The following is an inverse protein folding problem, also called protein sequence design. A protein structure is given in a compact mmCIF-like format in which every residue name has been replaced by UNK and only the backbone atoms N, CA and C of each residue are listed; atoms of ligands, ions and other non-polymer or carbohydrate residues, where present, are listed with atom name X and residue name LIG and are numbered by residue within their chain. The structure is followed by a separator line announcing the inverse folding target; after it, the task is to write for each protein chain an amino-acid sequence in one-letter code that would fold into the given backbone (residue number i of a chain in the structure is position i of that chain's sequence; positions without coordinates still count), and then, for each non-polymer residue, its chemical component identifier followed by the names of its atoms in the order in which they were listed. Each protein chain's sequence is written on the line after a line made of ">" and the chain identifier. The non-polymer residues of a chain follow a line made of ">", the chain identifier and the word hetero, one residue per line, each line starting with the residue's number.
data_IF_811645757337
#
_entry.id   IF_811645757337
#
_cell.length_a   1.000
_cell.length_b   1.000
_cell.length_c   1.000
_cell.angle_alpha   90.00
_cell.angle_beta   90.00
_cell.angle_gamma   90.00
#
_symmetry.space_group_name_H-M   'P 1'
#
loop_
_entity.id
_entity.type
_entity.pdbx_description
1 polymer ?
#
# COMPACT_ATOMS: atom_id res chain seq x y z
N UNK A 1 -3.02 21.83 13.43
CA UNK A 1 -2.27 20.37 13.28
C UNK A 1 -3.57 19.45 12.21
N UNK A 2 -3.69 19.14 11.10
CA UNK A 2 -4.26 18.74 10.26
C UNK A 2 -4.00 17.14 10.00
N UNK A 3 -5.31 16.74 10.90
CA UNK A 3 -5.96 15.24 10.68
C UNK A 3 -5.34 14.78 9.16
N UNK A 4 -4.56 14.16 8.36
CA UNK A 4 -4.62 13.73 7.43
C UNK A 4 -5.68 12.53 7.14
N UNK A 5 -6.67 12.51 6.56
CA UNK A 5 -7.72 11.77 6.76
C UNK A 5 -7.20 10.79 5.77
N UNK A 6 -6.18 9.40 6.29
CA UNK A 6 -6.08 8.18 5.51
C UNK A 6 -7.15 7.22 5.38
N UNK A 7 -7.10 7.32 3.89
CA UNK A 7 -8.20 6.41 2.86
C UNK A 7 -7.97 4.67 3.36
N UNK A 8 -8.41 4.50 3.83
CA UNK A 8 -8.57 2.99 3.65
C UNK A 8 -8.85 2.02 2.76
N UNK A 9 -8.42 1.35 1.86
CA UNK A 9 -8.67 0.60 0.62
C UNK A 9 -7.93 -0.98 0.65
N UNK A 10 -8.83 -2.00 -0.03
CA UNK A 10 -8.41 -3.17 -0.35
C UNK A 10 -8.15 -3.34 -1.84
N UNK A 11 -6.80 -4.01 -1.40
CA UNK A 11 -6.15 -4.40 -3.15
C UNK A 11 -5.37 -5.44 -2.76
N UNK A 12 -4.91 -5.95 -3.94
CA UNK A 12 -4.19 -7.25 -4.30
C UNK A 12 -2.93 -7.18 -4.18
N UNK A 13 -1.97 -7.91 -3.44
CA UNK A 13 -0.07 -7.69 -3.51
C UNK A 13 -0.27 -8.65 -5.10
N UNK A 14 0.37 -8.00 -6.53
CA UNK A 14 0.34 -8.25 -7.42
C UNK A 14 2.22 -8.73 -7.64
N UNK A 15 2.69 -8.07 -7.40
CA UNK A 15 4.65 -8.00 -7.30
C UNK A 15 5.45 -7.54 -6.27
N UNK A 16 6.07 -8.31 -5.50
CA UNK A 16 7.81 -8.16 -4.68
C UNK A 16 8.41 -7.17 -4.89
N UNK A 17 9.01 -6.12 -4.45
CA UNK A 17 9.70 -5.51 -5.21
C UNK A 17 11.07 -5.38 -3.88
N UNK A 18 12.15 -5.36 -4.51
CA UNK A 18 13.29 -4.71 -2.88
C UNK A 18 12.91 -3.17 -2.88
N UNK A 19 13.66 -3.11 -1.24
CA UNK A 19 13.31 -2.20 -0.54
C UNK A 19 12.24 -2.46 0.92
N UNK A 20 11.58 -3.64 0.63
CA UNK A 20 9.98 -4.09 1.66
C UNK A 20 8.85 -3.37 0.90
N UNK A 21 8.81 -3.25 -0.62
CA UNK A 21 7.70 -2.22 -1.16
C UNK A 21 7.10 -2.98 -2.01
N UNK A 22 5.84 -3.64 -1.93
CA UNK A 22 4.79 -4.25 -3.00
C UNK A 22 4.19 -3.54 -3.88
N UNK A 23 3.84 -3.98 -4.94
CA UNK A 23 2.93 -3.13 -6.09
C UNK A 23 1.73 -4.07 -5.56
N UNK A 24 0.41 -3.46 -5.36
CA UNK A 24 -1.03 -3.35 -4.67
C UNK A 24 -1.55 -2.86 -5.83
N UNK A 25 -2.65 -4.19 -6.38
CA UNK A 25 -3.38 -3.68 -7.90
C UNK A 25 -4.57 -3.50 -6.58
N UNK A 26 -5.55 -1.91 -6.72
CA UNK A 26 -6.52 -1.51 -6.02
C UNK A 26 -7.75 -2.53 -7.23
N UNK A 27 -8.85 -2.69 -6.32
CA UNK A 27 -10.02 -3.00 -7.04
C UNK A 27 -10.46 -1.78 -8.18
N UNK A 28 -9.90 -0.42 -7.95
CA UNK A 28 -10.47 0.59 -9.07
C UNK A 28 -9.29 0.23 -10.60
N UNK A 29 -8.59 -0.58 -10.51
CA UNK A 29 -7.69 -1.38 -11.59
C UNK A 29 -6.29 -0.02 -11.69
N UNK A 30 -5.79 0.64 -10.51
CA UNK A 30 -4.72 1.28 -10.05
C UNK A 30 -3.87 0.55 -9.39
N UNK A 31 -2.68 0.57 -9.78
CA UNK A 31 -1.30 0.05 -9.04
C UNK A 31 -0.97 0.89 -8.37
N UNK A 32 -0.20 0.54 -7.22
CA UNK A 32 -0.24 1.73 -6.21
C UNK A 32 1.25 0.57 -5.71
N UNK A 33 2.03 1.70 -5.11
CA UNK A 33 3.25 1.20 -3.97
C UNK A 33 3.32 1.17 -3.36
N UNK A 34 2.90 0.35 -2.44
CA UNK A 34 2.56 -0.11 -0.49
C UNK A 34 4.24 -0.60 -0.17
N UNK A 35 3.78 0.01 1.16
CA UNK A 35 5.37 -0.45 1.71
C UNK A 35 4.49 -1.23 3.73
N UNK A 36 5.31 -2.24 4.09
CA UNK A 36 4.82 -2.46 5.38
C UNK A 36 4.73 -1.68 6.42
N UNK A 37 3.98 -1.42 7.38
CA UNK A 37 3.75 -0.27 7.96
C UNK A 37 4.81 -0.84 9.26
N UNK A 38 5.41 0.06 9.56
CA UNK A 38 6.98 -0.40 10.57
C UNK A 38 6.41 -0.93 12.03
N UNK A 39 5.40 -1.06 12.14
CA UNK A 39 4.72 -1.88 13.83
C UNK A 39 5.05 -2.97 13.61
N UNK A 40 4.48 -3.32 11.86
CA UNK A 40 4.62 -5.11 11.51
C UNK A 40 6.10 -5.69 11.47
N UNK A 41 7.46 -4.46 11.60
CA UNK A 41 8.75 -4.79 11.60
C UNK A 41 8.91 -5.61 13.32
#
# INVERSE_FOLDING_TARGET
>A
MAKQDLIEMDGEVIETLPNTTFRVKLDNDHVVTAHISGKMR
#
